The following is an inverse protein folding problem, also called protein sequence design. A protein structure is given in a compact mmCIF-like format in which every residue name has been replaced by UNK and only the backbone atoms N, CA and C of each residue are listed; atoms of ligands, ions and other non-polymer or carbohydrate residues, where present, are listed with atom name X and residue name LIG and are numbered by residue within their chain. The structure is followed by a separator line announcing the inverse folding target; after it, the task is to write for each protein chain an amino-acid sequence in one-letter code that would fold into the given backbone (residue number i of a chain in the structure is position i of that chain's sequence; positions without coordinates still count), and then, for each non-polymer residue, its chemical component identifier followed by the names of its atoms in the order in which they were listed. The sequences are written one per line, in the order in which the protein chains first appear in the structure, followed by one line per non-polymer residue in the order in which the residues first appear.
data_IF_703892809214
#
_entry.id   IF_703892809214
#
_cell.length_a   1.000
_cell.length_b   1.000
_cell.length_c   1.000
_cell.angle_alpha   90.00
_cell.angle_beta   90.00
_cell.angle_gamma   90.00
#
_symmetry.space_group_name_H-M   'P 1'
#
loop_
_entity.id
_entity.type
_entity.pdbx_description
1 polymer ?
#
# COMPACT_ATOMS: atom_id res chain seq x y z
N UNK A 1 -8.97 -7.99 30.81
CA UNK A 1 -10.50 -7.46 31.25
C UNK A 1 -11.38 -8.09 29.96
N UNK A 2 -12.53 -8.13 29.94
CA UNK A 2 -13.01 -9.16 28.88
C UNK A 2 -14.19 -8.04 27.52
N UNK A 3 -14.06 -8.41 26.63
CA UNK A 3 -14.56 -7.18 25.56
C UNK A 3 -15.61 -6.66 26.15
N UNK A 4 -16.59 -7.59 26.67
CA UNK A 4 -18.13 -6.90 27.35
C UNK A 4 -17.58 -6.12 28.16
N UNK A 5 -16.79 -6.03 29.21
CA UNK A 5 -16.26 -4.96 29.85
C UNK A 5 -15.58 -3.96 29.72
N UNK A 6 -15.05 -3.84 28.52
CA UNK A 6 -14.12 -2.72 28.08
C UNK A 6 -15.40 -1.91 27.10
N UNK A 7 -16.40 -2.61 26.40
CA UNK A 7 -17.89 -2.27 25.74
C UNK A 7 -18.55 -1.53 26.86
N UNK A 8 -18.77 -1.94 27.91
CA UNK A 8 -19.66 -1.63 28.83
C UNK A 8 -19.36 0.08 29.95
N UNK A 9 -17.98 0.00 29.81
CA UNK A 9 -16.93 1.28 30.50
C UNK A 9 -17.31 2.19 29.46
N UNK A 10 -16.82 1.88 28.19
CA UNK A 10 -16.61 2.79 26.77
C UNK A 10 -17.94 3.73 26.94
N UNK A 11 -19.25 2.82 27.20
CA UNK A 11 -20.73 3.52 27.02
C UNK A 11 -20.84 4.51 27.80
N UNK A 12 -20.40 4.08 29.59
CA UNK A 12 -20.64 4.47 30.32
C UNK A 12 -19.27 5.54 30.78
N UNK A 13 -18.09 6.19 29.86
CA UNK A 13 -17.86 6.95 30.18
C UNK A 13 -18.54 8.26 30.24
N UNK A 14 -17.98 9.03 31.03
CA UNK A 14 -18.59 10.24 31.04
C UNK A 14 -17.47 11.46 30.63
N UNK A 15 -16.81 11.44 30.09
CA UNK A 15 -15.82 12.41 29.41
C UNK A 15 -15.13 11.50 28.44
N UNK A 16 -14.45 12.79 27.84
CA UNK A 16 -13.75 11.89 26.47
C UNK A 16 -12.67 11.22 26.77
N UNK A 17 -11.66 11.69 27.97
CA UNK A 17 -10.65 10.84 28.05
C UNK A 17 -10.52 9.61 28.56
N UNK A 18 -11.56 9.33 29.16
CA UNK A 18 -12.47 7.83 29.95
C UNK A 18 -12.59 6.82 28.50
N UNK A 19 -13.16 7.77 27.81
CA UNK A 19 -13.84 7.14 26.16
C UNK A 19 -12.66 6.79 25.56
N UNK A 20 -11.64 7.12 25.15
CA UNK A 20 -10.17 7.08 24.81
C UNK A 20 -9.70 5.90 25.19
N UNK A 21 -9.38 6.24 26.81
CA UNK A 21 -8.76 5.09 27.20
C UNK A 21 -9.33 3.94 26.79
N UNK A 22 -10.72 3.30 27.19
CA UNK A 22 -11.78 2.51 26.80
C UNK A 22 -11.39 1.87 25.33
N UNK A 23 -11.48 2.71 24.66
CA UNK A 23 -11.41 2.89 23.04
C UNK A 23 -9.68 1.99 22.72
N UNK A 24 -8.89 2.82 22.96
CA UNK A 24 -7.57 1.97 23.32
C UNK A 24 -7.11 0.75 23.31
N UNK A 25 -8.04 0.64 24.56
CA UNK A 25 -8.45 -0.88 25.68
C UNK A 25 -9.20 -2.10 24.21
N UNK A 26 -10.03 -1.60 23.99
CA UNK A 26 -10.65 -2.31 22.54
C UNK A 26 -9.99 -2.50 21.61
N UNK A 27 -9.42 -1.45 21.00
CA UNK A 27 -8.21 -1.63 20.15
C UNK A 27 -7.02 -2.71 20.00
N UNK A 28 -6.68 -3.11 21.14
CA UNK A 28 -5.88 -3.71 21.79
C UNK A 28 -6.50 -5.52 21.56
N UNK A 29 -7.34 -5.22 22.48
CA UNK A 29 -8.47 -6.36 22.38
C UNK A 29 -8.81 -6.95 21.16
N UNK A 30 -8.94 -6.31 19.66
CA UNK A 30 -9.14 -6.66 18.64
C UNK A 30 -8.54 -6.50 17.38
N UNK A 31 -7.19 -5.88 17.72
CA UNK A 31 -6.11 -6.83 17.58
C UNK A 31 -5.62 -7.98 17.84
N UNK A 32 -5.49 -8.49 19.11
CA UNK A 32 -5.31 -9.56 19.64
C UNK A 32 -5.93 -10.90 19.03
N UNK A 33 -7.49 -10.53 19.39
CA UNK A 33 -8.59 -11.46 19.27
C UNK A 33 -9.14 -11.38 18.00
N UNK A 34 -9.06 -11.98 16.95
CA UNK A 34 -9.67 -11.83 15.98
C UNK A 34 -11.16 -12.50 15.29
N UNK A 35 -11.47 -13.54 16.43
CA UNK A 35 -12.85 -14.24 16.55
C UNK A 35 -13.45 -13.33 16.97
N UNK A 36 -13.20 -12.49 17.76
CA UNK A 36 -13.91 -11.26 18.52
C UNK A 36 -14.32 -9.81 17.77
N UNK A 37 -13.88 -10.03 16.48
CA UNK A 37 -14.13 -8.97 14.90
C UNK A 37 -15.76 -9.53 14.25
N UNK A 38 -15.57 -10.61 14.19
CA UNK A 38 -16.94 -11.04 13.74
C UNK A 38 -18.17 -10.99 14.65
N UNK A 39 -18.38 -10.99 15.76
CA UNK A 39 -18.83 -10.62 16.99
C UNK A 39 -19.30 -9.31 16.67
N UNK A 40 -18.21 -8.68 16.80
CA UNK A 40 -18.48 -6.93 16.72
C UNK A 40 -18.56 -6.61 15.58
N UNK A 41 -19.12 -7.19 14.10
CA UNK A 41 -19.31 -6.89 13.03
C UNK A 41 -20.67 -7.13 12.65
N UNK A 42 -21.31 -7.82 13.30
CA UNK A 42 -22.67 -8.25 13.71
C UNK A 42 -23.80 -7.16 14.06
N UNK A 43 -22.55 -6.46 14.81
CA UNK A 43 -23.14 -5.42 15.53
C UNK A 43 -23.16 -3.58 14.67
N UNK A 44 -22.07 -4.27 13.66
CA UNK A 44 -21.38 -2.66 12.88
C UNK A 44 -22.63 -2.80 11.68
N UNK A 45 -22.74 -4.18 10.47
CA UNK A 45 -23.12 -4.33 9.73
C UNK A 45 -24.76 -4.06 9.50
N UNK A 46 -25.19 -3.61 11.09
CA UNK A 46 -26.75 -3.28 11.09
C UNK A 46 -26.23 -1.20 10.68
N UNK A 47 -24.79 -0.98 10.99
CA UNK A 47 -24.86 0.42 11.88
C UNK A 47 -23.79 1.30 10.72
N UNK A 48 -24.25 1.77 9.76
CA UNK A 48 -24.04 3.06 9.20
C UNK A 48 -24.24 4.19 10.01
N UNK A 49 -24.60 4.00 11.33
CA UNK A 49 -24.47 4.96 12.51
C UNK A 49 -23.24 5.10 12.96
N UNK A 50 -22.22 4.28 12.80
CA UNK A 50 -21.13 4.45 13.53
C UNK A 50 -20.00 5.55 13.27
N UNK A 51 -20.10 5.91 11.85
CA UNK A 51 -19.58 6.65 10.81
C UNK A 51 -19.80 7.89 11.19
N UNK A 52 -20.88 8.50 11.50
CA UNK A 52 -21.66 9.85 11.94
C UNK A 52 -20.98 9.93 13.41
N UNK A 53 -21.04 8.98 14.41
CA UNK A 53 -21.15 9.04 15.73
C UNK A 53 -19.56 9.07 15.77
N UNK A 54 -18.37 8.92 14.68
CA UNK A 54 -17.17 9.21 14.54
C UNK A 54 -16.80 10.61 14.26
N UNK A 55 -17.73 11.34 13.46
CA UNK A 55 -17.59 12.47 12.81
C UNK A 55 -17.83 14.03 13.99
N UNK A 56 -18.98 13.53 14.69
CA UNK A 56 -19.32 14.36 15.94
C UNK A 56 -18.47 14.21 16.97
N UNK A 57 -17.58 13.31 17.04
CA UNK A 57 -16.61 13.47 18.41
C UNK A 57 -15.45 14.07 18.04
N UNK A 58 -15.40 15.58 18.56
CA UNK A 58 -14.95 16.76 18.64
C UNK A 58 -13.33 16.45 18.93
N UNK A 59 -12.84 15.49 19.67
CA UNK A 59 -11.77 14.58 20.05
C UNK A 59 -11.27 14.22 19.27
N UNK A 60 -10.44 14.34 18.32
CA UNK A 60 -9.62 14.38 17.16
C UNK A 60 -8.71 12.84 17.82
N UNK A 61 -8.37 12.50 18.65
CA UNK A 61 -7.66 11.62 18.87
C UNK A 61 -8.01 10.08 19.43
N UNK A 62 -9.33 10.48 19.75
CA UNK A 62 -10.63 9.41 20.19
C UNK A 62 -11.20 8.95 19.03
N UNK A 63 -11.68 9.98 17.80
CA UNK A 63 -12.59 10.09 16.69
C UNK A 63 -11.54 8.65 15.93
N UNK A 64 -10.23 9.51 16.02
CA UNK A 64 -9.48 8.52 15.29
C UNK A 64 -8.97 6.78 15.79
N UNK A 65 -9.27 6.46 16.88
CA UNK A 65 -9.24 5.33 17.73
C UNK A 65 -10.23 4.82 17.62
N UNK A 66 -11.51 5.47 17.71
CA UNK A 66 -12.88 4.79 16.72
C UNK A 66 -13.11 4.31 15.75
N UNK A 67 -12.15 5.10 14.67
CA UNK A 67 -12.12 4.84 13.62
C UNK A 67 -11.23 3.07 13.30
N UNK A 68 -9.91 2.83 13.65
CA UNK A 68 -9.27 2.07 13.92
C UNK A 68 -9.98 0.87 14.43
N UNK A 69 -10.84 1.17 15.54
CA UNK A 69 -11.74 -0.27 15.74
C UNK A 69 -12.47 -0.58 14.52
N UNK A 70 -13.04 0.26 13.89
CA UNK A 70 -14.27 -0.25 12.89
C UNK A 70 -13.33 -0.90 11.93
N UNK A 71 -12.63 -0.42 11.06
CA UNK A 71 -11.47 -1.21 9.95
C UNK A 71 -10.48 -2.22 10.79
N UNK A 72 -10.24 -2.52 11.84
CA UNK A 72 -10.52 -3.79 12.36
C UNK A 72 -11.60 -4.39 12.36
N UNK A 73 -12.68 -4.15 12.73
CA UNK A 73 -13.77 -4.56 12.34
C UNK A 73 -14.52 -5.15 10.69
N UNK A 74 -13.55 -4.93 9.89
CA UNK A 74 -13.51 -4.88 8.20
C UNK A 74 -14.56 -3.60 8.10
N UNK A 75 -14.83 -2.24 8.16
CA UNK A 75 -15.21 -1.46 8.21
C UNK A 75 -14.42 -0.30 7.09
N UNK A 76 -15.05 -0.38 6.08
CA UNK A 76 -14.15 0.35 4.98
C UNK A 76 -14.79 1.24 4.15
N UNK A 77 -14.57 2.76 4.67
CA UNK A 77 -15.05 4.07 3.96
C UNK A 77 -15.38 4.15 2.93
N UNK A 78 -16.17 4.60 2.53
CA UNK A 78 -16.89 5.32 0.93
C UNK A 78 -15.56 6.09 0.45
N UNK A 79 -14.98 5.16 -0.79
CA UNK A 79 -14.59 6.37 -1.91
C UNK A 79 -15.52 7.86 -1.35
N UNK A 80 -14.39 8.82 -2.00
CA UNK A 80 -15.20 10.52 -1.78
C UNK A 80 -14.90 11.15 -3.17
N UNK A 81 -14.39 10.18 -4.18
CA UNK A 81 -14.33 10.41 -5.54
C UNK A 81 -15.13 9.48 -6.40
N UNK A 82 -14.92 9.78 -8.20
CA UNK A 82 -15.73 9.43 -9.14
C UNK A 82 -15.84 7.65 -9.13
N UNK A 83 -14.77 7.15 -8.71
CA UNK A 83 -13.93 5.93 -8.76
C UNK A 83 -13.12 5.83 -7.77
N UNK A 84 -12.59 4.68 -7.43
CA UNK A 84 -11.53 3.82 -6.68
C UNK A 84 -10.23 4.43 -7.68
N UNK A 85 -9.33 5.25 -7.01
CA UNK A 85 -8.14 5.76 -7.41
C UNK A 85 -6.66 4.61 -6.93
N UNK A 86 -6.16 3.88 -7.12
CA UNK A 86 -5.22 2.92 -6.82
C UNK A 86 -3.60 3.37 -7.66
N UNK A 87 -2.65 4.05 -6.42
CA UNK A 87 -1.20 3.58 -6.82
C UNK A 87 -0.53 2.63 -6.35
N UNK A 88 0.20 1.49 -7.53
CA UNK A 88 1.07 0.64 -7.50
C UNK A 88 2.45 1.16 -7.91
N UNK A 89 3.17 0.58 -6.48
CA UNK A 89 4.58 0.83 -6.95
C UNK A 89 5.43 0.15 -6.75
N UNK A 90 6.77 -0.35 -7.83
CA UNK A 90 7.17 -2.01 -8.24
C UNK A 90 8.42 -1.74 -7.40
N UNK A 91 8.84 -2.70 -6.73
CA UNK A 91 10.54 -3.31 -6.22
C UNK A 91 11.58 -2.94 -7.41
N UNK A 92 12.57 -2.41 -6.90
CA UNK A 92 13.93 -1.72 -7.08
C UNK A 92 15.15 -1.63 -6.98
N UNK A 93 15.00 -1.85 -5.62
CA UNK A 93 16.32 -1.15 -5.09
C UNK A 93 16.88 0.43 -5.30
N UNK A 94 17.67 0.88 -5.13
CA UNK A 94 18.24 2.70 -5.15
C UNK A 94 17.32 2.99 -6.20
N UNK A 95 17.15 2.30 -7.12
CA UNK A 95 16.28 3.17 -8.47
C UNK A 95 14.76 3.50 -8.26
N UNK A 96 14.24 2.60 -7.11
CA UNK A 96 13.56 3.80 -6.32
C UNK A 96 13.03 5.15 -6.20
N UNK A 97 14.33 5.99 -6.30
CA UNK A 97 14.28 7.21 -6.97
C UNK A 97 13.85 7.89 -8.21
N UNK A 98 13.86 7.07 -9.16
CA UNK A 98 12.78 7.03 -10.31
C UNK A 98 11.27 6.70 -10.03
N UNK A 99 11.12 6.45 -9.18
CA UNK A 99 9.82 6.27 -8.88
C UNK A 99 9.06 7.68 -8.15
N UNK A 100 10.18 8.01 -7.22
CA UNK A 100 9.34 9.24 -6.97
C UNK A 100 9.90 10.67 -7.52
N UNK A 101 10.49 10.37 -8.51
CA UNK A 101 11.04 11.45 -9.57
C UNK A 101 9.54 11.85 -10.49
N UNK A 102 9.33 10.29 -10.59
CA UNK A 102 7.62 10.49 -11.38
C UNK A 102 6.11 10.82 -10.61
N UNK A 103 6.53 10.17 -9.58
CA UNK A 103 5.14 10.89 -8.20
C UNK A 103 4.91 12.33 -7.92
N UNK A 104 6.67 12.89 -7.81
CA UNK A 104 6.82 14.36 -8.01
C UNK A 104 6.14 15.53 -9.05
N UNK A 105 6.36 14.95 -10.31
CA UNK A 105 5.66 15.23 -11.54
C UNK A 105 4.35 15.13 -11.94
N UNK A 106 3.71 14.45 -11.03
CA UNK A 106 2.33 14.20 -10.14
C UNK A 106 2.04 15.63 -9.54
N UNK A 107 2.39 15.12 -8.08
CA UNK A 107 2.23 16.55 -7.35
C UNK A 107 2.62 17.79 -7.99
N UNK A 108 3.70 18.29 -8.17
CA UNK A 108 3.67 19.40 -8.86
C UNK A 108 2.31 19.99 -9.70
N UNK A 109 1.83 18.50 -10.48
CA UNK A 109 0.63 18.99 -11.23
C UNK A 109 -0.69 18.78 -11.13
N UNK A 110 -0.87 18.73 -9.84
CA UNK A 110 -1.83 18.07 -8.74
C UNK A 110 -1.37 19.57 -7.57
N UNK A 111 -0.81 20.58 -8.11
CA UNK A 111 -1.53 21.98 -7.36
C UNK A 111 -0.06 21.49 -5.62
N UNK A 112 1.05 20.30 -5.64
CA UNK A 112 1.17 20.01 -4.63
C UNK A 112 0.72 19.52 -3.44
N UNK A 113 -1.23 18.82 -4.04
CA UNK A 113 -1.52 17.98 -2.92
C UNK A 113 -0.86 16.37 -3.11
N UNK A 114 -0.66 15.97 -1.86
CA UNK A 114 0.12 14.94 -1.27
C UNK A 114 -0.74 13.72 -2.03
N UNK A 115 0.43 12.67 -1.72
CA UNK A 115 -0.17 11.26 -2.56
C UNK A 115 -1.45 10.45 -1.76
N UNK A 116 -1.04 10.47 -0.13
CA UNK A 116 -1.98 10.36 0.77
C UNK A 116 -3.57 10.63 0.25
N UNK A 117 -4.05 11.96 -0.05
CA UNK A 117 -4.71 12.71 -0.40
C UNK A 117 -5.34 12.65 -1.69
N UNK A 118 -4.46 11.87 -2.42
CA UNK A 118 -4.73 11.43 -4.19
C UNK A 118 -5.65 10.35 -4.20
N UNK A 119 -5.11 9.04 -3.40
CA UNK A 119 -5.35 7.65 -3.92
C UNK A 119 -5.82 7.41 -2.46
N UNK A 120 -6.96 6.48 -2.79
CA UNK A 120 -7.69 5.15 -1.76
C UNK A 120 -7.07 3.96 -1.24
N UNK A 121 -6.08 3.82 -2.14
CA UNK A 121 -5.43 2.97 -1.99
C UNK A 121 -4.00 2.73 -2.46
N UNK A 122 -2.68 2.30 -1.63
CA UNK A 122 -1.63 2.65 -1.99
C UNK A 122 -0.69 1.14 -1.84
N UNK A 123 -0.23 0.78 -2.87
CA UNK A 123 0.85 -0.71 -2.93
C UNK A 123 1.77 -0.81 -3.50
N UNK A 124 2.82 -1.33 -2.49
CA UNK A 124 4.04 -1.36 -2.51
C UNK A 124 4.82 -2.81 -2.46
N UNK A 125 5.69 -3.07 -2.84
CA UNK A 125 6.57 -4.21 -2.84
C UNK A 125 8.21 -3.73 -3.22
N UNK A 126 8.91 -4.32 -1.91
CA UNK A 126 10.69 -4.22 -1.79
C UNK A 126 10.53 -2.38 -1.68
N UNK A 127 11.83 -1.94 -2.33
CA UNK A 127 11.61 -0.46 -2.60
C UNK A 127 10.38 0.59 -2.35
N UNK A 128 9.93 -0.09 -3.37
CA UNK A 128 8.06 0.35 -3.14
C UNK A 128 7.54 0.33 -1.67
N UNK A 129 7.45 -0.76 -1.26
CA UNK A 129 6.74 -0.84 0.08
C UNK A 129 7.41 0.53 0.99
N UNK A 130 8.60 0.40 1.07
CA UNK A 130 8.79 2.14 1.83
C UNK A 130 8.65 3.09 1.22
N UNK A 131 8.80 3.33 -0.06
CA UNK A 131 7.79 4.56 -1.31
C UNK A 131 6.39 4.69 0.00
N UNK A 132 5.53 3.62 -0.40
CA UNK A 132 4.04 3.50 -0.54
C UNK A 132 3.82 3.78 1.29
N UNK A 133 5.24 3.40 2.34
CA UNK A 133 4.73 3.67 3.71
C UNK A 133 5.45 5.19 4.32
N UNK A 134 6.09 5.58 3.42
CA UNK A 134 6.52 7.06 3.69
C UNK A 134 4.84 8.21 2.84
N UNK A 135 4.88 8.09 1.65
CA UNK A 135 3.45 8.82 1.31
C UNK A 135 2.60 8.42 1.87
N UNK A 136 2.09 7.10 2.07
CA UNK A 136 0.70 6.91 2.57
C UNK A 136 0.60 6.46 3.86
N UNK A 137 1.44 5.96 4.55
CA UNK A 137 1.23 5.91 6.19
C UNK A 137 1.77 7.26 6.90
N UNK A 138 2.79 7.72 6.46
CA UNK A 138 3.66 9.33 7.24
C UNK A 138 3.20 9.97 6.56
N UNK A 139 2.17 10.27 5.79
CA UNK A 139 1.84 11.22 4.75
C UNK A 139 2.99 12.50 4.39
N UNK A 140 4.06 11.54 4.20
CA UNK A 140 5.13 12.72 3.83
C UNK A 140 5.07 13.35 2.10
N UNK A 141 5.31 14.70 1.51
CA UNK A 141 5.48 14.97 0.69
C UNK A 141 6.51 14.04 -0.23
N UNK A 142 6.21 14.20 -1.26
CA UNK A 142 7.61 13.37 -2.52
C UNK A 142 8.86 14.34 -1.98
N UNK A 143 9.04 15.49 -2.08
CA UNK A 143 10.62 16.15 -1.36
C UNK A 143 11.31 15.33 0.29
N UNK A 144 9.99 15.49 1.14
CA UNK A 144 10.05 14.47 2.48
C UNK A 144 10.71 13.46 1.83
N UNK A 145 9.95 12.49 1.59
CA UNK A 145 10.03 11.06 0.98
C UNK A 145 11.35 11.09 0.39
N UNK A 146 11.74 12.02 -0.92
CA UNK A 146 13.25 11.78 -1.61
C UNK A 146 14.60 12.01 -0.32
N UNK A 147 14.06 12.83 0.54
CA UNK A 147 15.30 13.26 1.46
C UNK A 147 15.63 11.75 2.10
N UNK A 148 14.08 11.23 3.18
CA UNK A 148 14.22 10.14 4.05
C UNK A 148 14.48 9.08 2.89
N UNK A 149 14.41 8.85 1.87
CA UNK A 149 14.57 7.49 1.28
C UNK A 149 15.82 7.74 0.94
N UNK A 150 16.77 8.58 0.49
CA UNK A 150 17.90 8.44 0.05
C UNK A 150 18.80 8.35 1.38
N UNK A 151 18.64 8.78 2.62
CA UNK A 151 19.08 8.65 3.52
C UNK A 151 19.20 7.03 3.98
N UNK A 152 18.07 6.60 4.53
CA UNK A 152 18.01 4.76 3.88
C UNK A 152 18.19 4.21 2.96
N UNK A 153 18.10 4.67 1.88
CA UNK A 153 19.32 3.94 0.67
C UNK A 153 20.55 3.85 1.03
N UNK A 154 21.10 5.11 1.50
CA UNK A 154 22.91 5.61 2.09
C UNK A 154 23.18 4.41 3.15
N UNK A 155 22.63 4.34 3.97
CA UNK A 155 22.54 3.41 5.70
C UNK A 155 21.99 1.95 4.91
N UNK A 156 21.61 1.39 4.47
CA UNK A 156 21.37 -0.16 3.54
C UNK A 156 22.54 -0.38 2.78
N UNK A 157 22.91 -0.02 1.93
CA UNK A 157 23.97 -0.04 1.06
C UNK A 157 25.15 0.03 1.64
N UNK A 158 25.57 0.96 2.15
CA UNK A 158 27.43 0.74 2.99
C UNK A 158 27.07 -0.35 4.09
N UNK A 159 25.94 -1.37 4.32
CA UNK A 159 26.27 -2.05 4.78
C UNK A 159 25.99 -3.32 4.17
N UNK A 160 25.79 -3.53 2.61
CA UNK A 160 25.59 -4.76 1.61
C UNK A 160 24.54 -4.97 2.01
N UNK A 161 23.65 -4.84 2.12
CA UNK A 161 22.43 -4.98 2.90
C UNK A 161 21.30 -5.98 1.06
N UNK A 162 21.53 -5.45 0.35
CA UNK A 162 20.88 -5.27 -1.13
C UNK A 162 21.91 -6.25 -2.00
N UNK A 163 23.38 -6.58 -1.63
CA UNK A 163 24.14 -6.86 -2.71
C UNK A 163 24.55 -8.62 -2.39
N UNK A 164 23.81 -9.00 -1.94
CA UNK A 164 23.59 -10.87 -2.38
C UNK A 164 22.20 -11.19 -1.44
N UNK A 165 21.50 -12.23 -1.66
CA UNK A 165 20.71 -13.06 -1.44
C UNK A 165 20.87 -13.65 0.16
N UNK A 166 21.25 -12.61 0.46
CA UNK A 166 22.01 -13.18 2.57
C UNK A 166 20.48 -13.29 3.02
N UNK A 167 19.71 -13.81 3.23
CA UNK A 167 18.81 -13.51 4.81
C UNK A 167 19.37 -14.45 5.78
N UNK A 168 20.88 -13.51 6.13
CA UNK A 168 21.18 -13.69 7.58
C UNK A 168 20.53 -12.86 8.71
N UNK A 169 20.11 -13.62 9.66
CA UNK A 169 19.51 -13.21 10.48
C UNK A 169 20.00 -11.26 11.45
N UNK A 170 20.78 -11.44 10.95
CA UNK A 170 22.24 -10.06 11.20
C UNK A 170 21.30 -9.38 10.10
N UNK A 171 21.44 -9.25 8.64
CA UNK A 171 20.77 -8.20 7.76
C UNK A 171 19.44 -7.79 8.33
N UNK A 172 18.27 -8.52 8.17
CA UNK A 172 17.26 -8.35 8.81
C UNK A 172 17.24 -7.50 10.07
N UNK A 173 17.89 -7.48 10.60
CA UNK A 173 17.69 -6.47 12.19
C UNK A 173 18.20 -5.48 11.81
N UNK A 174 19.41 -4.79 11.26
CA UNK A 174 20.16 -3.93 10.66
C UNK A 174 19.12 -3.30 9.58
N UNK A 175 18.67 -3.96 8.77
CA UNK A 175 17.48 -3.34 7.91
C UNK A 175 16.38 -2.84 9.06
N UNK A 176 16.03 -3.28 9.93
CA UNK A 176 14.81 -3.19 11.10
C UNK A 176 15.26 -1.90 11.76
N UNK A 177 16.60 -1.88 11.94
CA UNK A 177 17.34 -0.79 12.84
C UNK A 177 17.06 0.44 12.40
N UNK A 178 17.58 0.77 10.69
CA UNK A 178 17.58 2.03 9.85
C UNK A 178 16.61 2.21 9.90
N UNK A 179 15.25 1.41 9.83
CA UNK A 179 13.87 1.73 9.55
C UNK A 179 13.44 2.23 11.05
N UNK A 180 13.27 1.92 12.21
CA UNK A 180 13.27 2.49 13.08
C UNK A 180 13.82 3.51 13.45
N UNK A 181 14.99 4.50 13.41
CA UNK A 181 15.40 5.32 13.09
C UNK A 181 14.59 6.52 12.56
N UNK A 182 14.65 5.91 11.00
CA UNK A 182 13.60 7.02 10.02
C UNK A 182 12.21 6.72 9.96
N UNK A 183 11.94 5.31 9.89
CA UNK A 183 9.92 5.90 10.58
C UNK A 183 9.47 5.56 11.64
N UNK A 184 10.34 5.32 12.50
CA UNK A 184 9.95 5.31 14.14
C UNK A 184 9.94 4.30 14.66
N UNK A 185 10.00 3.50 15.64
CA UNK A 185 10.39 2.10 16.41
C UNK A 185 8.37 1.75 16.93
N UNK A 186 7.75 2.47 16.78
CA UNK A 186 6.09 1.78 17.09
C UNK A 186 5.25 1.93 16.20
N UNK A 187 5.83 2.60 15.20
CA UNK A 187 4.70 2.93 14.48
C UNK A 187 4.23 1.67 13.58
N UNK A 188 2.87 1.60 13.77
CA UNK A 188 2.17 0.65 13.24
C UNK A 188 1.20 1.05 11.60
N UNK A 189 1.16 -0.06 11.32
CA UNK A 189 0.15 0.69 9.74
C UNK A 189 -1.30 1.19 10.26
N UNK A 190 -1.66 0.12 10.92
CA UNK A 190 -3.24 0.11 11.44
C UNK A 190 -3.11 2.07 12.10
N UNK A 191 -2.13 2.82 12.65
CA UNK A 191 -2.40 3.94 13.00
C UNK A 191 -2.57 4.91 12.22
N UNK A 192 -2.01 4.41 10.18
CA UNK A 192 -2.25 5.68 9.12
C UNK A 192 -4.00 5.05 8.79
N UNK A 193 -4.83 4.66 9.72
CA UNK A 193 -5.85 4.59 9.16
C UNK A 193 -6.99 5.39 8.41
N UNK A 194 -6.59 6.66 9.16
CA UNK A 194 -7.20 7.79 8.91
C UNK A 194 -6.45 8.63 7.50
N UNK A 195 -5.56 7.38 6.53
CA UNK A 195 -5.13 7.68 5.68
C UNK A 195 -5.28 6.92 4.26
N UNK A 196 -4.69 6.78 3.12
CA UNK A 196 -5.57 5.89 2.26
C UNK A 196 -5.44 4.40 3.16
N UNK A 197 -5.78 2.81 1.96
CA UNK A 197 -5.62 1.84 2.07
C UNK A 197 -4.49 1.53 1.91
N UNK A 198 -3.62 0.98 2.76
CA UNK A 198 -1.87 0.43 2.50
C UNK A 198 -2.11 -1.21 2.55
N UNK A 199 -1.79 -1.92 1.69
CA UNK A 199 -0.75 -2.97 1.28
C UNK A 199 0.64 -3.05 0.92
N UNK A 200 1.42 -4.06 1.91
CA UNK A 200 2.76 -4.17 1.72
C UNK A 200 2.63 -5.11 0.99
N UNK A 201 3.53 -5.46 0.18
CA UNK A 201 3.85 -6.74 -0.45
C UNK A 201 5.06 -7.54 -0.07
N UNK A 202 5.01 -8.32 0.56
CA UNK A 202 6.08 -9.74 1.48
C UNK A 202 5.83 -10.66 0.95
N UNK A 203 6.54 -11.54 0.90
CA UNK A 203 6.58 -13.16 0.89
C UNK A 203 7.01 -14.25 2.13
N UNK A 204 6.00 -15.20 2.24
CA UNK A 204 6.69 -15.71 3.64
C UNK A 204 7.93 -16.69 2.62
N UNK A 205 9.07 -16.82 3.02
CA UNK A 205 10.11 -17.85 2.66
C UNK A 205 10.40 -19.31 3.24
N UNK A 206 9.89 -19.42 4.53
CA UNK A 206 10.03 -20.29 5.02
C UNK A 206 9.17 -21.65 4.82
N UNK A 207 8.20 -21.24 3.59
CA UNK A 207 7.50 -22.19 3.27
C UNK A 207 7.55 -22.45 1.46
N UNK A 208 6.92 -24.33 0.82
CA UNK A 208 7.34 -24.22 -0.57
C UNK A 208 6.09 -24.77 -0.97
N UNK A 209 5.44 -24.56 -2.14
CA UNK A 209 6.19 -22.96 -2.85
C UNK A 209 6.25 -21.68 -1.91
N UNK A 210 7.05 -20.68 -1.96
CA UNK A 210 6.55 -19.64 -2.09
C UNK A 210 5.69 -18.94 -1.76
N UNK A 211 4.74 -18.13 -0.88
CA UNK A 211 3.34 -17.16 -0.86
C UNK A 211 3.42 -16.37 -0.38
N UNK A 212 2.94 -15.43 -1.63
CA UNK A 212 2.70 -14.00 -1.38
C UNK A 212 2.06 -13.81 0.18
N UNK A 213 2.24 -12.41 0.92
CA UNK A 213 1.69 -12.22 2.42
C UNK A 213 1.40 -10.18 2.23
N UNK A 214 0.63 -10.10 2.70
CA UNK A 214 0.20 -8.39 2.21
C UNK A 214 0.40 -8.24 3.48
N UNK A 215 0.72 -7.13 3.89
CA UNK A 215 0.22 -6.24 5.62
C UNK A 215 -0.45 -5.08 5.10
N UNK A 216 -1.12 -5.26 5.43
CA UNK A 216 -2.19 -4.30 5.45
C UNK A 216 -2.79 -3.14 6.64
N UNK A 217 -3.34 -2.26 6.52
CA UNK A 217 -3.70 -1.24 7.20
C UNK A 217 -5.17 -1.05 7.44
N UNK A 218 -5.97 -2.56 6.55
CA UNK A 218 -7.41 -2.74 6.95
C UNK A 218 -7.62 -4.21 7.01
N UNK A 219 -8.90 -4.88 7.38
CA UNK A 219 -9.18 -5.82 7.44
C UNK A 219 -10.56 -5.79 6.32
N UNK A 220 -10.33 -7.00 5.69
CA UNK A 220 -11.75 -7.04 4.76
C UNK A 220 -13.10 -6.88 5.39
N UNK A 221 -14.16 -6.55 4.76
CA UNK A 221 -15.43 -7.28 5.23
C UNK A 221 -15.97 -8.38 5.29
N UNK A 222 -16.53 -8.79 5.88
CA UNK A 222 -16.50 -10.53 6.06
C UNK A 222 -17.16 -11.14 5.47
N UNK A 223 -18.17 -10.57 4.45
CA UNK A 223 -18.39 -11.09 2.82
C UNK A 223 -17.76 -10.81 1.85
N UNK A 224 -16.26 -10.48 1.82
CA UNK A 224 -15.39 -10.45 0.46
C UNK A 224 -13.99 -10.66 1.52
N UNK A 225 -13.32 -11.97 0.75
CA UNK A 225 -11.95 -12.01 1.51
C UNK A 225 -10.96 -11.68 0.61
N UNK A 226 -9.86 -11.53 0.94
CA UNK A 226 -8.80 -12.13 -0.60
C UNK A 226 -8.43 -12.70 0.06
N UNK A 227 -7.59 -13.54 -1.85
CA UNK A 227 -7.01 -14.81 -1.77
C UNK A 227 -6.11 -14.88 -1.24
N UNK A 228 -5.12 -13.26 -0.71
CA UNK A 228 -3.56 -13.29 -0.44
C UNK A 228 -3.93 -13.36 1.22
N UNK A 229 -3.37 -14.19 1.78
CA UNK A 229 -2.57 -13.71 3.28
C UNK A 229 -2.34 -12.89 3.76
N UNK A 230 -2.64 -12.35 4.52
CA UNK A 230 -2.02 -10.93 5.28
C UNK A 230 -2.78 -10.95 6.50
N UNK A 231 -2.32 -9.49 6.97
CA UNK A 231 -2.63 -9.08 8.71
C UNK A 231 -2.28 -7.93 8.93
N UNK A 232 -3.02 -7.53 9.62
CA UNK A 232 -2.89 -5.84 10.35
C UNK A 232 -2.28 -5.78 11.20
N UNK A 233 -1.72 -7.19 12.37
CA UNK A 233 -0.89 -7.08 13.03
C UNK A 233 0.22 -6.76 13.23
N UNK A 234 0.56 -6.45 12.40
CA UNK A 234 2.52 -5.93 12.66
C UNK A 234 2.81 -4.86 12.72
N UNK A 235 3.91 -4.50 13.07
CA UNK A 235 4.15 -3.15 13.30
C UNK A 235 5.21 -2.85 11.61
N UNK A 236 5.25 -1.82 11.17
CA UNK A 236 5.83 -1.63 10.20
C UNK A 236 7.36 -2.48 9.57
N UNK A 237 7.86 -2.26 10.80
CA UNK A 237 9.13 -3.15 10.74
C UNK A 237 9.24 -4.53 10.77
N UNK A 238 8.36 -5.06 11.43
CA UNK A 238 8.04 -6.82 10.91
C UNK A 238 7.44 -7.08 9.59
N UNK A 239 7.30 -6.29 8.14
CA UNK A 239 7.29 -5.93 7.24
C UNK A 239 8.32 -6.38 6.39
N UNK A 240 9.59 -5.99 6.98
CA UNK A 240 10.62 -6.21 5.95
C UNK A 240 11.85 -7.32 6.86
N UNK A 241 11.67 -8.12 8.40
CA UNK A 241 11.98 -9.17 8.01
C UNK A 241 11.38 -10.33 7.80
N UNK A 242 10.25 -10.34 7.27
CA UNK A 242 9.73 -11.28 6.19
C UNK A 242 10.79 -11.23 4.60
N UNK A 243 10.36 -12.02 4.00
CA UNK A 243 11.08 -12.21 2.50
C UNK A 243 10.60 -10.91 2.20
N UNK A 244 11.86 -10.59 0.81
CA UNK A 244 11.25 -10.12 -0.07
C UNK A 244 9.89 -10.09 -1.02
N UNK A 245 9.27 -9.13 -1.40
CA UNK A 245 8.24 -9.98 -2.17
C UNK A 245 8.43 -9.72 -3.25
N UNK A 246 9.22 -8.85 -4.02
CA UNK A 246 9.60 -8.40 -5.10
C UNK A 246 10.15 -9.96 -6.11
N UNK A 247 10.51 -10.77 -5.61
CA UNK A 247 11.05 -12.37 -5.91
C UNK A 247 9.66 -12.93 -6.73
N UNK A 248 8.40 -12.47 -5.55
CA UNK A 248 7.31 -13.27 -6.41
C UNK A 248 6.51 -12.18 -7.51
N UNK A 249 6.83 -11.26 -6.69
CA UNK A 249 5.72 -10.46 -7.53
C UNK A 249 6.30 -8.81 -7.56
N UNK A 250 6.95 -8.03 -8.33
CA UNK A 250 7.87 -7.43 -8.49
C UNK A 250 7.04 -5.74 -9.10
N UNK A 251 5.94 -6.24 -9.73
CA UNK A 251 4.69 -5.30 -10.02
C UNK A 251 3.92 -5.64 -9.82
N UNK A 252 2.97 -4.86 -8.56
CA UNK A 252 2.37 -5.34 -7.76
C UNK A 252 0.59 -4.98 -8.01
N UNK A 253 0.75 -4.57 -9.12
CA UNK A 253 0.06 -3.55 -9.38
C UNK A 253 -1.72 -4.55 -9.57
N UNK A 254 -1.59 -5.84 -10.57
CA UNK A 254 -2.63 -6.90 -10.28
C UNK A 254 -3.57 -7.28 -8.95
N UNK A 255 -2.04 -7.48 -8.11
CA UNK A 255 -2.34 -7.63 -6.45
C UNK A 255 -3.36 -6.21 -5.98
N UNK A 256 -3.09 -5.14 -6.24
CA UNK A 256 -3.54 -3.84 -6.08
C UNK A 256 -5.08 -3.67 -6.70
N UNK A 257 -5.27 -4.35 -7.60
CA UNK A 257 -6.11 -4.44 -8.16
C UNK A 257 -7.49 -5.19 -7.18
N UNK A 258 -7.13 -6.61 -7.45
CA UNK A 258 -7.55 -7.30 -6.73
C UNK A 258 -8.04 -6.65 -5.39
N UNK A 259 -7.19 -6.00 -4.50
CA UNK A 259 -7.62 -5.53 -3.02
C UNK A 259 -8.81 -4.54 -3.35
N UNK A 260 -8.18 -3.72 -4.20
CA UNK A 260 -9.64 -2.51 -5.00
C UNK A 260 -11.03 -3.71 -4.77
N UNK A 261 -11.31 -4.08 -5.45
CA UNK A 261 -12.38 -5.11 -5.83
C UNK A 261 -12.78 -5.44 -4.50
N UNK A 262 -12.08 -6.16 -3.61
CA UNK A 262 -12.37 -7.16 -2.47
C UNK A 262 -12.97 -5.70 -0.92
N UNK A 263 -11.55 -4.38 -1.42
CA UNK A 263 -12.28 -3.41 -0.49
C UNK A 263 -13.96 -2.52 -1.11
N UNK A 264 -13.90 -2.33 -2.11
CA UNK A 264 -15.04 -1.70 -2.98
C UNK A 264 -15.66 -2.08 -3.83
N UNK A 265 -16.45 -3.22 -3.70
CA UNK A 265 -17.11 -4.14 -4.75
C UNK A 265 -17.76 -3.58 -6.13
N UNK A 266 -18.39 -2.75 -5.70
CA UNK A 266 -19.52 -1.84 -6.24
C UNK A 266 -19.17 -0.84 -6.88
N UNK A 267 -18.06 -0.29 -6.76
CA UNK A 267 -17.08 1.18 -7.03
C UNK A 267 -16.18 0.53 -8.22
N UNK A 268 -16.38 1.50 -9.32
CA UNK A 268 -15.68 1.45 -10.44
C UNK A 268 -14.04 2.25 -10.26
N UNK A 269 -13.22 1.76 -10.64
CA UNK A 269 -11.93 2.13 -11.25
C UNK A 269 -11.67 3.78 -11.63
N UNK A 270 -11.40 4.39 -10.96
CA UNK A 270 -11.15 5.95 -11.47
C UNK A 270 -10.13 6.29 -12.13
N UNK A 271 -9.20 5.57 -11.95
CA UNK A 271 -7.39 6.32 -11.89
C UNK A 271 -6.65 5.04 -11.05
N UNK A 272 -5.90 4.41 -12.29
CA UNK A 272 -4.58 3.23 -11.88
C UNK A 272 -3.71 3.53 -12.09
N UNK A 273 -2.91 4.11 -11.01
CA UNK A 273 -1.11 4.59 -11.40
C UNK A 273 -0.54 3.29 -11.25
N UNK A 274 0.30 2.91 -11.89
CA UNK A 274 1.40 2.09 -11.53
C UNK A 274 2.73 2.51 -11.89
N UNK A 275 3.71 2.33 -11.07
CA UNK A 275 5.48 3.56 -11.05
C UNK A 275 6.18 2.22 -11.12
N UNK A 276 7.12 2.22 -12.38
CA UNK A 276 8.16 1.22 -12.41
C UNK A 276 9.40 2.37 -11.61
N UNK A 277 10.43 1.27 -11.31
CA UNK A 277 12.06 1.93 -10.97
C UNK A 277 13.00 1.79 -12.37
N UNK A 278 12.49 2.34 -13.47
CA UNK A 278 13.26 2.34 -14.59
C UNK A 278 13.11 0.63 -15.38
N UNK A 279 13.46 0.73 -16.61
CA UNK A 279 13.09 -0.37 -17.78
C UNK A 279 14.29 -0.15 -18.40
N UNK A 280 15.08 -0.95 -18.53
CA UNK A 280 16.46 -0.90 -19.92
C UNK A 280 15.86 -0.85 -21.21
N UNK A 281 16.25 -0.14 -22.08
CA UNK A 281 16.23 -0.31 -23.67
C UNK A 281 16.38 -2.00 -24.09
N UNK A 282 15.95 -2.62 -24.33
CA UNK A 282 16.72 -3.47 -25.24
C UNK A 282 17.39 -3.26 -26.68
N UNK A 283 18.25 -3.43 -26.20
CA UNK A 283 19.22 -3.22 -27.92
C UNK A 283 18.66 -4.63 -28.50
N UNK A 284 17.75 -4.20 -29.56
CA UNK A 284 17.42 -5.76 -30.17
C UNK A 284 18.88 -5.73 -30.95
N UNK A 285 19.21 -7.34 -30.51
CA UNK A 285 20.44 -7.84 -31.24
C UNK A 285 19.64 -7.97 -33.31
N UNK A 286 20.85 -7.63 -33.44
CA UNK A 286 20.56 -7.73 -35.05
C UNK A 286 20.19 -9.47 -35.12
N UNK A 287 18.83 -10.34 -35.61
CA UNK A 287 18.53 -11.34 -36.22
C UNK A 287 18.74 -12.13 -35.10
N UNK A 288 18.01 -13.06 -34.06
CA UNK A 288 18.71 -14.20 -33.70
C UNK A 288 19.43 -15.16 -34.56
N UNK A 289 20.39 -15.47 -34.35
CA UNK A 289 21.40 -16.29 -35.10
C UNK A 289 20.56 -17.60 -35.29
N UNK A 290 20.22 -18.40 -36.43
CA UNK A 290 19.42 -19.66 -36.64
C UNK A 290 19.77 -20.66 -35.38
N UNK A 291 18.13 -21.07 -35.02
CA UNK A 291 18.31 -21.88 -33.85
C UNK A 291 19.77 -22.82 -33.94
N UNK A 292 20.87 -23.20 -34.06
CA UNK A 292 21.59 -24.28 -34.25
C UNK A 292 21.43 -25.43 -32.71
N UNK A 293 21.19 -26.45 -33.15
CA UNK A 293 21.00 -27.53 -31.72
C UNK A 293 22.48 -27.64 -32.30
N UNK A 294 23.81 -27.74 -32.74
CA UNK A 294 25.15 -28.17 -32.22
C UNK A 294 25.43 -26.99 -31.06
N UNK A 295 24.87 -25.70 -31.45
CA UNK A 295 25.42 -24.96 -30.21
C UNK A 295 24.76 -25.01 -28.90
N UNK A 296 23.43 -25.74 -28.98
CA UNK A 296 22.76 -25.97 -27.65
C UNK A 296 23.40 -26.94 -26.78
N UNK A 297 24.03 -27.83 -27.55
CA UNK A 297 24.72 -29.24 -26.82
C UNK A 297 25.87 -28.28 -26.06
N UNK A 298 26.44 -27.32 -26.85
CA UNK A 298 27.59 -26.66 -26.26
C UNK A 298 27.44 -25.69 -25.30
N UNK A 299 26.13 -25.71 -24.93
CA UNK A 299 26.07 -25.04 -23.70
C UNK A 299 26.45 -25.44 -22.29
N UNK A 300 27.40 -25.98 -22.14
CA UNK A 300 28.01 -26.57 -21.80
C UNK A 300 28.36 -25.85 -20.38
N UNK A 301 28.45 -26.41 -18.90
CA UNK A 301 28.90 -25.99 -17.31
C UNK A 301 29.75 -25.19 -17.39
N UNK A 302 29.95 -23.89 -18.38
CA UNK A 302 30.60 -22.96 -17.58
C UNK A 302 29.16 -21.32 -17.83
N UNK A 303 28.56 -22.09 -17.11
CA UNK A 303 27.72 -20.60 -16.83
C UNK A 303 28.30 -20.57 -15.39
N UNK A 304 28.86 -19.69 -15.22
CA UNK A 304 29.07 -18.85 -13.66
C UNK A 304 27.62 -18.74 -13.36
N UNK A 305 27.71 -19.49 -11.84
CA UNK A 305 26.42 -19.81 -11.17
C UNK A 305 26.07 -18.53 -10.73
N UNK A 306 27.06 -17.45 -10.25
CA UNK A 306 27.04 -16.29 -10.35
C UNK A 306 25.57 -15.78 -11.21
N UNK A 307 26.28 -15.78 -12.84
CA UNK A 307 25.55 -14.84 -13.65
C UNK A 307 24.21 -15.57 -13.49
N UNK A 308 24.16 -17.04 -13.93
CA UNK A 308 22.45 -17.56 -13.76
C UNK A 308 21.79 -16.91 -12.36
N UNK A 309 22.10 -16.91 -11.30
CA UNK A 309 21.66 -16.15 -10.24
C UNK A 309 21.52 -15.10 -10.69
N UNK A 310 21.93 -14.30 -11.51
CA UNK A 310 21.58 -12.75 -12.03
C UNK A 310 20.69 -12.67 -12.81
N UNK A 311 20.56 -13.48 -13.67
CA UNK A 311 19.84 -13.59 -14.38
C UNK A 311 18.42 -14.22 -14.20
N UNK A 312 18.09 -15.27 -12.86
CA UNK A 312 17.03 -16.09 -12.34
C UNK A 312 16.23 -14.13 -11.63
N UNK A 313 17.32 -13.70 -11.20
CA UNK A 313 16.62 -12.44 -10.50
C UNK A 313 16.23 -11.19 -11.55
N UNK A 314 16.65 -11.10 -12.24
CA UNK A 314 16.42 -10.30 -13.23
C UNK A 314 14.96 -10.53 -13.53
N UNK A 315 14.97 -12.16 -13.76
CA UNK A 315 13.45 -12.64 -14.82
C UNK A 315 12.25 -12.53 -13.27
N UNK A 316 12.32 -12.62 -12.44
CA UNK A 316 12.08 -13.08 -11.14
C UNK A 316 11.44 -11.53 -10.85
N UNK A 317 12.57 -10.25 -11.10
CA UNK A 317 12.07 -9.28 -10.99
C UNK A 317 11.28 -8.43 -12.26
N UNK A 318 10.81 -9.28 -13.11
CA UNK A 318 10.64 -8.51 -14.53
C UNK A 318 9.16 -7.86 -14.28
N UNK A 319 8.76 -6.70 -14.34
CA UNK A 319 7.36 -6.10 -13.97
C UNK A 319 6.67 -5.13 -15.51
N UNK A 320 7.47 -5.86 -16.83
CA UNK A 320 6.30 -5.23 -17.65
C UNK A 320 5.12 -6.17 -18.43
N UNK A 321 5.57 -7.47 -18.07
CA UNK A 321 4.28 -8.75 -18.14
C UNK A 321 3.35 -8.47 -17.71
N UNK A 322 3.06 -7.82 -16.46
CA UNK A 322 2.13 -7.11 -15.38
C UNK A 322 1.59 -6.05 -16.47
N UNK A 323 2.31 -5.64 -16.35
CA UNK A 323 2.18 -4.00 -17.35
C UNK A 323 1.38 -4.35 -18.46
N UNK A 324 1.59 -5.47 -19.32
CA UNK A 324 1.00 -5.91 -20.75
C UNK A 324 -0.20 -6.24 -20.45
N UNK A 325 -0.64 -7.03 -19.13
CA UNK A 325 -1.83 -7.71 -19.43
C UNK A 325 -2.93 -6.69 -18.27
N UNK A 326 -2.27 -5.76 -17.45
CA UNK A 326 -3.39 -5.16 -17.54
C UNK A 326 -3.55 -3.89 -18.29
N UNK A 327 -2.81 -3.39 -19.06
CA UNK A 327 -3.22 -2.29 -19.90
C UNK A 327 -3.89 -3.05 -21.22
N UNK A 328 -4.27 -3.93 -21.22
CA UNK A 328 -5.25 -4.84 -22.66
C UNK A 328 -6.78 -5.21 -21.29
N UNK A 329 -6.82 -5.05 -20.45
CA UNK A 329 -7.64 -5.26 -19.13
C UNK A 329 -8.38 -4.32 -19.04
N UNK A 330 -7.46 -2.73 -18.88
CA UNK A 330 -8.46 -1.76 -18.56
C UNK A 330 -8.21 -0.83 -19.36
N UNK A 331 -9.37 0.04 -19.15
CA UNK A 331 -9.49 1.02 -20.78
C UNK A 331 -7.99 1.88 -20.50
N UNK A 332 -7.76 2.53 -21.30
CA UNK A 332 -6.24 3.58 -21.53
C UNK A 332 -6.04 4.86 -20.86
N UNK A 333 -7.71 5.43 -20.63
CA UNK A 333 -8.03 6.57 -19.64
C UNK A 333 -8.06 6.05 -18.45
N UNK A 334 -7.64 5.22 -17.90
CA UNK A 334 -8.05 4.35 -16.27
C UNK A 334 -6.51 4.39 -15.74
N UNK A 335 -6.14 3.24 -16.67
CA UNK A 335 -4.55 2.73 -16.35
C UNK A 335 -3.54 3.28 -17.00
N UNK A 336 -2.30 3.77 -16.57
CA UNK A 336 -1.27 4.84 -16.56
C UNK A 336 -0.06 4.11 -15.90
N UNK A 337 0.92 3.64 -16.68
CA UNK A 337 2.04 3.07 -16.12
C UNK A 337 3.35 4.12 -16.72
N UNK A 338 3.82 4.47 -15.35
CA UNK A 338 5.03 5.35 -15.76
C UNK A 338 6.45 4.46 -14.96
N UNK A 339 7.26 4.09 -15.67
CA UNK A 339 7.83 3.34 -15.90
C UNK A 339 9.25 4.20 -16.84
N UNK A 340 10.13 4.50 -16.53
CA UNK A 340 11.35 5.80 -16.98
C UNK A 340 12.46 4.55 -17.75
N UNK A 341 12.73 4.97 -18.80
CA UNK A 341 13.62 4.08 -19.77
C UNK A 341 15.02 4.63 -19.04
N UNK A 342 16.04 3.58 -18.43
CA UNK A 342 17.49 4.14 -18.74
C UNK A 342 18.18 4.37 -19.40
N UNK A 343 19.42 4.96 -19.26
CA UNK A 343 20.66 4.97 -20.11
C UNK A 343 21.24 4.40 -19.94
N UNK A 344 21.11 3.20 -18.98
CA UNK A 344 22.21 2.43 -18.64
C UNK A 344 21.78 1.08 -17.77
N UNK A 345 22.18 0.12 -17.34
CA UNK A 345 21.73 -0.73 -16.79
C UNK A 345 22.21 -0.39 -15.06
N UNK A 346 21.52 -0.29 -14.41
CA UNK A 346 21.93 0.37 -13.16
C UNK A 346 21.61 -0.75 -12.26
N UNK A 347 22.41 -1.20 -11.11
CA UNK A 347 22.41 -2.12 -10.06
C UNK A 347 21.75 -1.96 -8.94
N UNK A 348 21.01 -2.75 -8.25
CA UNK A 348 19.68 -2.68 -7.24
C UNK A 348 20.70 -1.60 -5.99
N UNK A 349 21.67 -1.99 -5.97
CA UNK A 349 22.40 -2.07 -4.46
C UNK A 349 23.33 -0.64 -4.39
N UNK A 350 23.29 0.29 -5.42
CA UNK A 350 24.22 1.39 -6.14
C UNK A 350 24.04 2.33 -4.97
N UNK A 351 25.02 2.52 -4.12
CA UNK A 351 25.16 4.12 -3.27
C UNK A 351 25.78 5.34 -3.99
N UNK A 352 26.44 5.51 -4.84
CA UNK A 352 27.23 5.61 -5.76
C UNK A 352 26.49 7.07 -6.10
N UNK A 353 26.80 8.65 -5.56
CA UNK A 353 25.95 9.75 -6.15
C UNK A 353 25.45 10.31 -7.18
N UNK A 354 26.68 9.53 -8.60
CA UNK A 354 27.06 10.25 -9.68
C UNK A 354 25.69 8.96 -10.53
N UNK A 355 25.67 7.67 -9.77
CA UNK A 355 24.84 6.79 -10.31
C UNK A 355 23.24 7.60 -10.43
N UNK A 356 23.32 7.90 -9.04
CA UNK A 356 21.50 8.01 -8.72
C UNK A 356 21.25 9.60 -9.22
N UNK A 357 22.43 10.32 -9.52
CA UNK A 357 22.23 11.76 -10.31
C UNK A 357 21.49 11.25 -11.82
N UNK A 358 22.22 10.54 -12.20
CA UNK A 358 22.13 9.83 -13.83
C UNK A 358 20.04 9.06 -13.59
N UNK A 359 20.40 8.45 -12.86
CA UNK A 359 18.84 7.83 -12.66
C UNK A 359 17.90 8.92 -12.50
N UNK A 360 18.26 9.98 -11.80
CA UNK A 360 17.29 11.33 -11.54
C UNK A 360 17.35 11.47 -13.21
N UNK A 361 18.11 11.88 -13.55
CA UNK A 361 18.07 12.91 -14.84
C UNK A 361 17.41 11.73 -16.14
N UNK A 362 17.37 10.33 -16.12
CA UNK A 362 16.81 9.46 -16.97
C UNK A 362 15.37 9.71 -16.68
N UNK A 363 14.75 9.45 -15.03
CA UNK A 363 13.38 9.96 -14.98
C UNK A 363 12.88 11.08 -15.01
N UNK A 364 13.80 12.10 -14.89
CA UNK A 364 13.71 13.78 -15.93
C UNK A 364 13.20 13.85 -17.52
N UNK A 365 14.29 12.92 -18.20
CA UNK A 365 13.78 13.00 -19.51
C UNK A 365 12.54 12.30 -19.92
N UNK A 366 12.27 10.86 -18.81
CA UNK A 366 11.09 10.15 -19.17
C UNK A 366 9.87 11.18 -19.22
N UNK A 367 10.11 11.74 -17.51
CA UNK A 367 8.91 12.93 -17.67
C UNK A 367 8.56 13.65 -18.43
N UNK A 368 9.75 14.31 -19.35
CA UNK A 368 9.31 15.39 -20.36
C UNK A 368 8.92 14.82 -21.32
N UNK A 369 9.20 13.71 -22.05
CA UNK A 369 8.72 13.12 -23.10
C UNK A 369 7.64 12.71 -23.32
N UNK A 370 6.90 12.32 -21.94
CA UNK A 370 5.97 11.75 -21.78
C UNK A 370 4.49 12.70 -20.76
N UNK A 371 4.89 13.91 -21.17
CA UNK A 371 3.95 14.88 -20.79
C UNK A 371 2.46 15.02 -21.04
N UNK A 372 1.74 14.36 -21.45
CA UNK A 372 0.90 13.80 -22.36
C UNK A 372 -0.11 13.12 -21.25
N UNK A 373 0.91 11.90 -20.97
CA UNK A 373 0.68 10.65 -20.13
C UNK A 373 0.38 11.06 -18.38
N UNK A 374 1.16 11.73 -17.99
CA UNK A 374 1.00 12.57 -17.38
C UNK A 374 0.04 13.05 -16.68
N UNK A 375 -0.40 14.16 -17.68
CA UNK A 375 -1.47 15.02 -17.83
C UNK A 375 -2.56 14.41 -17.87
N UNK A 376 -3.05 13.56 -18.64
CA UNK A 376 -4.34 12.48 -18.74
C UNK A 376 -4.24 11.65 -16.77
N UNK A 377 -2.93 11.16 -17.12
CA UNK A 377 -3.39 10.43 -15.54
C UNK A 377 -3.85 11.95 -14.31
N UNK A 378 -3.45 12.91 -14.70
CA UNK A 378 -3.82 13.84 -13.20
C UNK A 378 -5.02 14.25 -13.90
N UNK A 379 -5.64 14.25 -15.23
CA UNK A 379 -7.08 14.79 -15.54
C UNK A 379 -7.82 13.63 -14.82
N UNK A 380 -7.27 12.29 -15.02
CA UNK A 380 -8.00 10.73 -14.48
C UNK A 380 -8.09 11.33 -13.25
N UNK A 381 -7.13 11.61 -12.05
CA UNK A 381 -7.31 11.61 -10.76
C UNK A 381 -8.67 12.85 -10.81
N UNK A 382 -8.23 13.79 -11.61
CA UNK A 382 -9.61 14.80 -10.95
C UNK A 382 -10.99 14.31 -11.65
N UNK A 383 -11.15 13.62 -11.90
CA UNK A 383 -13.02 13.73 -12.49
C UNK A 383 -13.29 13.41 -11.31
N UNK A 384 -14.29 14.81 -11.05
CA UNK A 384 -15.74 14.80 -10.02
C UNK A 384 -16.53 13.78 -10.43
N UNK A 385 -16.93 13.26 -8.77
CA UNK A 385 -18.18 12.81 -9.29
C UNK A 385 -19.58 13.36 -10.06
N UNK A 386 -20.34 12.63 -10.95
CA UNK A 386 -21.44 13.11 -11.39
C UNK A 386 -22.20 14.05 -10.40
N UNK A 387 -23.30 14.56 -10.97
CA UNK A 387 -24.49 15.41 -10.24
C UNK A 387 -25.32 14.34 -9.54
N UNK A 388 -25.39 13.18 -10.40
CA UNK A 388 -26.04 12.22 -9.58
C UNK A 388 -25.48 11.26 -8.65
N UNK A 389 -24.30 11.42 -8.44
CA UNK A 389 -23.52 10.73 -7.47
C UNK A 389 -23.39 11.76 -6.28
N UNK A 390 -23.10 12.68 -6.51
CA UNK A 390 -23.11 13.77 -5.44
C UNK A 390 -24.38 13.78 -4.80
N UNK A 391 -25.34 13.83 -5.67
CA UNK A 391 -26.98 14.09 -5.27
C UNK A 391 -27.27 12.47 -4.33
N UNK A 392 -27.07 11.37 -4.49
CA UNK A 392 -26.76 10.05 -4.17
C UNK A 392 -26.22 10.15 -2.57
N UNK A 393 -24.72 10.28 -2.43
CA UNK A 393 -24.33 10.46 -1.47
C UNK A 393 -24.55 11.24 -0.52
N UNK A 394 -24.73 13.02 -0.91
CA UNK A 394 -25.84 13.56 -0.22
C UNK A 394 -26.94 13.00 0.56
N UNK A 395 -27.71 12.42 -0.18
CA UNK A 395 -29.15 11.72 0.30
C UNK A 395 -28.93 10.95 1.66
N UNK A 396 -27.59 10.01 1.09
CA UNK A 396 -27.08 8.89 2.13
C UNK A 396 -26.79 9.60 3.55
N UNK A 397 -25.88 10.73 3.31
CA UNK A 397 -25.04 11.19 4.20
C UNK A 397 -26.43 11.82 5.28
N UNK A 398 -27.24 12.82 4.52
CA UNK A 398 -28.37 13.32 5.08
C UNK A 398 -29.06 12.80 6.00
N UNK A 399 -29.91 11.38 5.29
CA UNK A 399 -30.12 10.28 5.73
C UNK A 399 -29.88 9.69 6.74
N UNK A 400 -28.35 9.63 7.04
CA UNK A 400 -27.74 9.24 8.07
C UNK A 400 -27.90 9.99 8.94
N UNK A 401 -27.21 11.39 8.85
CA UNK A 401 -27.17 12.43 9.82
C UNK A 401 -28.80 12.84 10.57
N UNK A 402 -30.03 12.53 9.91
CA UNK A 402 -31.26 12.50 10.77
C UNK A 402 -31.15 11.51 11.46
N UNK A 403 -30.95 10.46 11.89
CA UNK A 403 -31.22 9.28 12.27
C UNK A 403 -30.61 8.68 13.96
N UNK A 404 -29.49 9.85 14.21
CA UNK A 404 -28.79 9.72 14.80
C UNK A 404 -28.13 11.08 15.86
N UNK A 405 -28.78 10.80 17.22
CA UNK A 405 -27.63 11.89 18.56
C UNK A 405 -26.84 10.62 18.90
N UNK A 406 -25.74 11.09 19.74
CA UNK A 406 -24.98 10.10 20.22
C UNK A 406 -25.40 9.38 21.12
N UNK A 407 -26.13 10.03 21.77
CA UNK A 407 -27.14 9.33 23.12
C UNK A 407 -28.36 7.93 22.18
N UNK A 408 -28.40 7.79 21.13
CA UNK A 408 -28.82 7.01 20.55
C UNK A 408 -28.30 5.96 19.98
N UNK A 409 -27.50 6.60 19.21
CA UNK A 409 -25.99 5.50 19.07
C UNK A 409 -25.39 4.41 20.11
N UNK A 410 -25.44 5.26 21.54
CA UNK A 410 -25.32 4.84 23.08
C UNK A 410 -26.14 3.72 23.42
N UNK A 411 -27.13 4.04 23.48
CA UNK A 411 -28.61 3.22 24.26
C UNK A 411 -28.60 1.98 22.86
N UNK A 412 -28.62 2.51 21.22
CA UNK A 412 -28.60 1.44 20.33
C UNK A 412 -27.58 0.10 20.45
N UNK A 413 -26.21 0.87 20.92
CA UNK A 413 -25.03 -0.27 20.80
C UNK A 413 -25.45 -0.67 22.39
N UNK A 414 -25.79 -0.21 23.49
CA UNK A 414 -25.95 -1.03 24.49
C UNK A 414 -26.95 -2.47 24.72
N UNK A 415 -28.19 -1.79 24.23
CA UNK A 415 -29.40 -2.69 24.00
C UNK A 415 -29.03 -3.55 22.85
N UNK A 416 -28.45 -3.75 21.89
CA UNK A 416 -28.07 -4.77 20.84
C UNK A 416 -26.46 -5.56 21.05
N UNK A 417 -25.46 -5.05 21.32
CA UNK A 417 -24.74 -5.35 22.31
C UNK A 417 -24.56 -6.86 23.68
N UNK A 418 -25.87 -6.29 24.59
CA UNK A 418 -26.38 -7.14 26.03
C UNK A 418 -27.10 -7.91 25.03
N UNK A 419 -27.89 -8.16 24.06
CA UNK A 419 -29.05 -9.06 23.85
C UNK A 419 -28.14 -10.07 22.98
N UNK A 420 -27.18 -10.03 22.52
CA UNK A 420 -26.89 -10.88 21.44
C UNK A 420 -25.48 -11.88 22.17
N UNK A 421 -25.88 -11.46 23.27
CA UNK A 421 -24.90 -12.26 24.44
C UNK A 421 -25.35 -13.37 25.52
N UNK A 422 -27.05 -13.32 25.33
CA UNK A 422 -27.69 -14.26 26.08
C UNK A 422 -28.73 -14.61 25.45
#
# INVERSE_FOLDING_TARGET
MGMRVLVERLFNATNDSDALNYTILLKKQLSLFPSCRETALKIVDKNVDLQITSRKIQNASLRDTVMQCLELCGYIRPIRSHGIRVLSIDGGGTRGVMALECLNALEIRMGGRKMHELFDLIVGVSTGAVIATLLGAKKMSIAEALQTYSEVSKKLFNYGIFGRISHTKKNSQLFEEILKEEIGSDFSLLDSSSGPKLAIMSCVVNVKPLMPFLFRNYEHPPTHSSHYRGSTKYKVLNIFSNGDGGVLINNPTAIALHEARQLWPKNLLQCVISVGNGKVMSKVDPEPEPYSWSKSLKFSYTVNLASSVDAIIDSATETETTHYCISDLLPTNVYFRLNPYTSQVYPLDTNRPDLMEKMRRDAKLYIRRNREKIDAAVAALETKPSFNQRVYASRVLKKIERQLSWNDAKNWMRNKLFRSFV
#
